data_IF_953509743586
#
_entry.id   IF_953509743586
#
_cell.length_a   1.000
_cell.length_b   1.000
_cell.length_c   1.000
_cell.angle_alpha   90.00
_cell.angle_beta   90.00
_cell.angle_gamma   90.00
#
_symmetry.space_group_name_H-M   'P 1'
#
loop_
_entity.id
_entity.type
_entity.pdbx_description
1 polymer ?
#
# COMPACT_ATOMS: atom_id res chain seq x y z
N UNK A 1 -11.99 8.41 -25.98
CA UNK A 1 -13.15 7.81 -25.75
C UNK A 1 -13.17 7.63 -24.12
N UNK A 2 -14.08 8.09 -22.95
CA UNK A 2 -14.19 8.17 -22.30
C UNK A 2 -14.36 6.64 -21.73
N UNK A 3 -13.92 5.80 -20.99
CA UNK A 3 -14.08 4.68 -19.91
C UNK A 3 -15.31 4.55 -19.23
N UNK A 4 -15.89 3.44 -18.80
CA UNK A 4 -17.37 3.25 -18.41
C UNK A 4 -16.92 3.70 -16.74
N UNK A 5 -15.67 3.67 -16.54
CA UNK A 5 -15.11 3.53 -14.85
C UNK A 5 -15.15 4.81 -14.71
N UNK A 6 -14.73 5.85 -15.56
CA UNK A 6 -14.38 7.70 -16.01
C UNK A 6 -16.24 7.90 -16.15
N UNK A 7 -17.18 7.97 -16.33
CA UNK A 7 -18.54 7.57 -16.65
C UNK A 7 -19.22 7.69 -15.42
N UNK A 8 -18.66 6.39 -14.54
CA UNK A 8 -19.57 6.26 -13.31
C UNK A 8 -19.00 7.43 -12.21
N UNK A 9 -17.50 7.89 -12.16
CA UNK A 9 -16.81 8.50 -11.47
C UNK A 9 -17.94 10.32 -11.66
N UNK A 10 -17.70 10.44 -12.71
CA UNK A 10 -18.37 11.47 -13.29
C UNK A 10 -19.88 11.54 -12.61
N UNK A 11 -20.72 11.04 -12.46
CA UNK A 11 -22.11 10.52 -12.87
C UNK A 11 -21.87 10.54 -11.13
N UNK A 12 -21.44 9.42 -10.07
CA UNK A 12 -21.02 10.33 -8.29
C UNK A 12 -20.58 11.48 -8.16
N UNK A 13 -19.77 12.25 -8.89
CA UNK A 13 -19.43 13.61 -8.58
C UNK A 13 -20.47 14.80 -8.96
N UNK A 14 -21.61 14.27 -9.56
CA UNK A 14 -22.76 15.25 -10.20
C UNK A 14 -23.83 14.75 -9.01
N UNK A 15 -23.92 14.12 -8.55
CA UNK A 15 -24.78 13.54 -7.53
C UNK A 15 -24.27 14.15 -5.72
N UNK A 16 -22.92 14.23 -5.96
CA UNK A 16 -22.58 15.07 -4.85
C UNK A 16 -23.10 16.31 -4.59
N UNK A 17 -22.89 17.02 -5.84
CA UNK A 17 -22.97 17.92 -5.99
C UNK A 17 -24.46 18.56 -6.13
N UNK A 18 -25.75 17.56 -6.46
CA UNK A 18 -26.74 17.95 -6.47
C UNK A 18 -27.51 17.89 -4.71
N UNK A 19 -26.99 16.62 -4.45
CA UNK A 19 -26.65 17.07 -2.97
C UNK A 19 -26.98 18.13 -1.86
N UNK A 20 -26.34 18.92 -2.80
CA UNK A 20 -26.36 20.68 -2.04
C UNK A 20 -26.45 21.73 -2.69
N UNK A 21 -27.28 21.20 -4.07
CA UNK A 21 -27.91 21.78 -4.53
C UNK A 21 -29.93 21.86 -4.19
N UNK A 22 -30.54 22.96 -3.84
CA UNK A 22 -31.94 22.61 -3.69
C UNK A 22 -32.86 23.75 -4.92
N UNK A 23 -34.21 22.89 -5.21
CA UNK A 23 -34.84 23.22 -6.33
C UNK A 23 -34.36 22.68 -7.79
N UNK A 24 -34.81 23.11 -8.97
CA UNK A 24 -35.30 22.82 -9.90
C UNK A 24 -33.92 22.40 -10.47
N UNK A 25 -33.12 22.80 -10.02
CA UNK A 25 -31.19 22.28 -10.69
C UNK A 25 -31.20 20.88 -9.75
N UNK A 26 -31.10 20.45 -8.75
CA UNK A 26 -31.38 19.35 -8.22
C UNK A 26 -31.69 18.00 -9.16
N UNK A 27 -32.95 18.20 -9.66
CA UNK A 27 -33.57 17.18 -10.90
C UNK A 27 -33.18 17.36 -12.21
N UNK A 28 -32.21 18.13 -12.71
CA UNK A 28 -31.74 18.47 -13.84
C UNK A 28 -30.12 17.80 -13.73
N UNK A 29 -29.33 18.12 -12.36
CA UNK A 29 -28.08 17.16 -12.29
C UNK A 29 -28.08 15.86 -12.13
N UNK A 30 -29.59 15.19 -11.30
CA UNK A 30 -29.91 14.10 -11.25
C UNK A 30 -30.40 13.28 -12.06
N UNK A 31 -31.10 13.96 -13.48
CA UNK A 31 -30.71 13.41 -14.96
C UNK A 31 -30.17 12.87 -15.10
N UNK A 32 -29.05 14.44 -15.76
CA UNK A 32 -27.50 13.96 -16.27
C UNK A 32 -26.57 12.69 -15.46
N UNK A 33 -26.84 12.96 -14.22
CA UNK A 33 -26.26 11.56 -13.28
C UNK A 33 -27.05 10.43 -14.15
N UNK A 34 -28.03 10.13 -14.07
CA UNK A 34 -29.04 9.21 -14.68
C UNK A 34 -28.29 8.62 -16.27
N UNK A 35 -28.22 9.52 -16.87
CA UNK A 35 -28.05 9.65 -18.38
C UNK A 35 -26.94 8.98 -18.76
N UNK A 36 -25.71 9.00 -17.92
CA UNK A 36 -24.57 8.85 -17.41
C UNK A 36 -24.10 7.52 -17.41
N UNK A 37 -25.14 7.44 -16.35
CA UNK A 37 -24.59 5.61 -15.98
C UNK A 37 -25.00 4.64 -16.87
N UNK A 38 -26.90 5.54 -17.42
CA UNK A 38 -27.34 4.34 -18.75
C UNK A 38 -25.96 4.10 -19.56
N UNK A 39 -25.52 5.30 -20.21
CA UNK A 39 -24.00 5.24 -21.42
C UNK A 39 -23.14 4.18 -20.74
N UNK A 40 -23.00 4.28 -19.98
CA UNK A 40 -21.77 3.76 -18.83
C UNK A 40 -22.32 1.93 -18.98
N UNK A 41 -23.33 1.88 -19.39
CA UNK A 41 -23.70 0.44 -19.11
C UNK A 41 -24.02 -0.37 -20.39
N UNK A 42 -24.45 0.60 -21.56
CA UNK A 42 -24.48 0.20 -22.57
C UNK A 42 -22.65 0.34 -23.27
N UNK A 43 -21.91 1.32 -23.25
CA UNK A 43 -20.62 0.88 -23.60
C UNK A 43 -20.07 -0.96 -22.82
N UNK A 44 -20.69 -0.97 -21.36
CA UNK A 44 -20.36 -2.52 -20.89
C UNK A 44 -21.24 -3.28 -22.00
N UNK A 45 -22.15 -3.27 -22.43
CA UNK A 45 -22.96 -4.19 -23.03
C UNK A 45 -22.24 -4.21 -24.56
N UNK A 46 -21.86 -3.04 -25.07
CA UNK A 46 -21.50 -2.96 -26.47
C UNK A 46 -19.81 -3.38 -26.45
N UNK A 47 -19.19 -3.61 -25.38
CA UNK A 47 -17.81 -4.14 -24.76
C UNK A 47 -17.71 -5.67 -24.88
N UNK A 48 -19.22 -5.78 -24.09
CA UNK A 48 -18.92 -7.49 -24.09
C UNK A 48 -19.57 -8.05 -25.43
N UNK A 49 -20.74 -7.55 -26.53
CA UNK A 49 -21.11 -7.78 -27.11
C UNK A 49 -20.03 -8.10 -28.59
N UNK A 50 -19.10 -6.91 -28.64
CA UNK A 50 -17.67 -7.06 -29.10
C UNK A 50 -16.75 -8.22 -28.87
N UNK A 51 -16.79 -8.87 -27.45
CA UNK A 51 -16.29 -10.08 -27.05
C UNK A 51 -16.98 -11.50 -27.62
N UNK A 52 -18.04 -11.46 -27.23
CA UNK A 52 -18.60 -12.66 -28.36
C UNK A 52 -18.92 -12.49 -29.73
N UNK A 53 -18.86 -11.93 -30.38
CA UNK A 53 -18.54 -11.83 -31.42
C UNK A 53 -17.40 -11.94 -32.14
N UNK A 54 -16.56 -13.20 -31.59
CA UNK A 54 -15.42 -14.04 -32.13
C UNK A 54 -16.72 -15.21 -33.92
N UNK A 55 -16.57 -15.12 -34.75
CA UNK A 55 -16.70 -15.81 -35.78
C UNK A 55 -16.01 -16.57 -35.43
N UNK A 56 -16.69 -18.31 -35.33
CA UNK A 56 -16.37 -19.19 -35.41
C UNK A 56 -15.40 -19.86 -37.46
N UNK A 57 -14.31 -19.26 -36.89
CA UNK A 57 -13.79 -19.35 -38.49
C UNK A 57 -12.41 -20.50 -37.82
N UNK A 58 -12.70 -21.77 -38.32
CA UNK A 58 -11.91 -23.03 -37.69
C UNK A 58 -10.43 -23.08 -39.46
N UNK A 59 -10.23 -21.78 -39.43
CA UNK A 59 -8.94 -21.94 -40.40
C UNK A 59 -8.40 -20.34 -40.13
N UNK A 60 -6.98 -20.32 -39.10
CA UNK A 60 -6.10 -19.52 -39.10
C UNK A 60 -5.17 -20.13 -38.64
N UNK A 61 -4.38 -20.95 -39.39
CA UNK A 61 -2.93 -20.92 -39.57
C UNK A 61 -2.74 -19.65 -39.86
N UNK A 62 -1.46 -19.60 -38.77
CA UNK A 62 -0.67 -18.31 -38.50
C UNK A 62 -1.67 -16.71 -37.57
N UNK A 63 -1.89 -17.11 -36.15
CA UNK A 63 -1.19 -15.83 -35.15
C UNK A 63 0.28 -15.88 -34.30
N UNK A 64 0.94 -14.80 -34.74
CA UNK A 64 1.90 -14.79 -33.74
C UNK A 64 1.81 -13.83 -32.67
N UNK A 65 1.29 -14.40 -31.54
CA UNK A 65 1.60 -14.02 -30.27
C UNK A 65 2.29 -13.27 -29.60
N UNK A 66 2.46 -12.29 -30.06
CA UNK A 66 3.68 -11.68 -30.10
C UNK A 66 3.11 -9.99 -29.11
N UNK A 67 2.81 -10.17 -27.91
CA UNK A 67 2.46 -9.89 -26.79
C UNK A 67 2.67 -10.08 -25.73
N UNK A 68 3.54 -9.36 -24.64
CA UNK A 68 4.28 -9.44 -23.62
C UNK A 68 5.50 -10.35 -22.98
N UNK A 69 6.44 -10.74 -24.03
CA UNK A 69 7.84 -11.12 -23.66
C UNK A 69 8.51 -9.75 -23.06
N UNK A 70 8.24 -9.13 -22.88
CA UNK A 70 9.10 -7.47 -22.02
C UNK A 70 8.40 -7.44 -20.79
N UNK A 71 6.85 -7.75 -20.46
CA UNK A 71 7.00 -7.39 -18.51
C UNK A 71 7.27 -8.96 -18.04
N UNK A 72 7.05 -10.29 -18.88
CA UNK A 72 8.03 -11.32 -18.27
C UNK A 72 9.34 -11.16 -18.09
N UNK A 73 10.09 -10.80 -18.52
CA UNK A 73 11.33 -10.45 -18.36
C UNK A 73 11.66 -9.02 -17.79
N UNK A 74 11.04 -8.49 -17.39
CA UNK A 74 11.12 -7.04 -16.69
C UNK A 74 10.72 -7.92 -14.76
N UNK A 75 9.79 -8.90 -14.89
CA UNK A 75 9.17 -9.71 -13.92
C UNK A 75 10.76 -10.85 -13.69
N UNK A 76 10.92 -11.53 -13.92
CA UNK A 76 12.12 -12.53 -13.99
C UNK A 76 13.36 -11.72 -13.21
N UNK A 77 13.72 -10.42 -14.17
CA UNK A 77 14.37 -9.66 -13.08
C UNK A 77 14.35 -8.57 -11.97
N UNK A 78 12.94 -8.71 -11.80
CA UNK A 78 13.14 -8.11 -10.13
C UNK A 78 13.20 -9.33 -9.46
N UNK A 79 12.85 -10.92 -9.75
CA UNK A 79 12.94 -11.74 -8.74
C UNK A 79 14.37 -11.99 -8.52
N UNK A 80 15.26 -12.30 -9.78
CA UNK A 80 16.63 -12.08 -9.24
C UNK A 80 17.68 -11.09 -8.88
N UNK A 81 16.94 -9.79 -8.74
CA UNK A 81 17.74 -8.80 -7.93
C UNK A 81 16.80 -8.91 -6.69
N UNK A 82 15.62 -9.27 -5.97
CA UNK A 82 15.15 -9.74 -5.22
C UNK A 82 15.78 -10.59 -4.37
N UNK A 83 16.57 -12.23 -4.98
CA UNK A 83 17.07 -13.10 -4.26
C UNK A 83 18.44 -12.34 -4.17
N UNK A 84 18.93 -11.84 -4.95
CA UNK A 84 20.43 -11.41 -4.59
C UNK A 84 20.53 -10.35 -3.02
N UNK A 85 19.42 -9.86 -3.62
CA UNK A 85 19.29 -7.87 -2.38
C UNK A 85 19.51 -9.11 -0.63
N UNK A 86 18.04 -10.54 -1.26
CA UNK A 86 17.95 -11.13 0.20
C UNK A 86 18.85 -12.06 0.71
N UNK A 87 19.51 -12.30 -0.06
CA UNK A 87 21.00 -13.55 -0.04
C UNK A 87 22.00 -12.83 1.01
N UNK A 88 21.93 -11.33 0.30
CA UNK A 88 23.06 -10.30 0.88
C UNK A 88 22.31 -10.33 2.48
N UNK A 89 21.34 -9.99 2.64
CA UNK A 89 20.35 -9.82 4.22
C UNK A 89 20.45 -10.84 4.94
N UNK A 90 20.63 -11.69 4.27
CA UNK A 90 20.90 -13.31 4.81
C UNK A 90 22.11 -13.97 5.46
N UNK A 91 23.08 -12.97 4.51
CA UNK A 91 24.84 -13.23 5.38
C UNK A 91 25.23 -14.45 4.49
N UNK A 92 24.35 -15.24 3.62
CA UNK A 92 24.94 -15.99 2.84
C UNK A 92 25.81 -15.53 1.75
N UNK A 93 26.95 -15.97 1.84
CA UNK A 93 28.06 -16.11 0.53
C UNK A 93 27.41 -16.76 -0.34
N UNK A 94 28.17 -16.59 -1.86
CA UNK A 94 27.52 -17.31 -3.12
C UNK A 94 27.68 -18.57 -3.44
N UNK A 95 28.63 -20.01 -2.26
CA UNK A 95 28.70 -20.53 -2.48
C UNK A 95 27.11 -21.22 -1.43
N UNK A 96 27.02 -20.92 -0.38
CA UNK A 96 25.76 -20.92 0.74
C UNK A 96 24.98 -20.72 -0.20
N UNK A 97 24.79 -19.93 -0.38
CA UNK A 97 23.38 -19.47 -1.85
C UNK A 97 23.09 -20.50 -2.73
N UNK A 98 24.15 -20.87 -3.54
CA UNK A 98 23.88 -22.04 -4.60
C UNK A 98 23.40 -23.30 -3.82
N UNK A 99 24.06 -23.88 -2.87
CA UNK A 99 23.74 -24.83 -2.18
C UNK A 99 22.17 -24.55 -1.57
N UNK A 100 21.73 -23.79 -1.20
CA UNK A 100 20.21 -23.46 -0.11
C UNK A 100 19.65 -23.63 -1.85
N UNK A 101 19.79 -23.14 -2.65
CA UNK A 101 19.04 -23.30 -4.18
C UNK A 101 19.03 -24.58 -4.55
N UNK A 102 20.02 -25.32 -4.62
CA UNK A 102 19.82 -26.86 -4.59
C UNK A 102 19.10 -27.44 -3.98
N UNK A 103 19.27 -27.20 -3.34
CA UNK A 103 18.50 -27.89 -1.49
C UNK A 103 16.72 -27.80 -1.65
N UNK A 104 16.32 -26.50 -2.31
CA UNK A 104 15.18 -25.86 -2.85
C UNK A 104 14.82 -26.41 -4.08
N UNK A 105 15.09 -26.00 -4.90
CA UNK A 105 14.89 -26.16 -6.04
C UNK A 105 15.79 -27.16 -7.17
N UNK A 106 16.91 -28.00 -6.86
CA UNK A 106 17.77 -28.92 -7.38
C UNK A 106 18.50 -27.71 -8.28
N UNK A 107 18.43 -26.47 -8.32
CA UNK A 107 19.13 -25.73 -9.25
C UNK A 107 20.17 -24.72 -8.38
N UNK A 108 21.34 -24.82 -9.04
CA UNK A 108 22.17 -24.03 -8.22
C UNK A 108 22.17 -22.49 -8.51
N UNK A 109 21.32 -22.27 -10.68
CA UNK A 109 21.99 -21.08 -10.53
C UNK A 109 20.53 -20.63 -11.05
N UNK A 110 20.21 -19.20 -10.19
CA UNK A 110 19.13 -18.44 -10.12
C UNK A 110 18.38 -17.81 -11.77
N UNK A 111 19.31 -18.22 -12.45
CA UNK A 111 19.08 -17.50 -13.54
C UNK A 111 18.48 -18.98 -14.80
N UNK A 112 18.33 -19.86 -14.44
CA UNK A 112 18.02 -20.95 -14.47
C UNK A 112 16.54 -22.04 -13.91
N UNK A 113 16.15 -21.01 -13.26
CA UNK A 113 15.05 -21.02 -12.45
C UNK A 113 13.58 -20.64 -13.40
N UNK A 114 12.74 -21.50 -12.93
CA UNK A 114 11.33 -20.85 -13.55
C UNK A 114 10.24 -19.88 -12.49
N UNK A 115 9.28 -19.04 -12.78
CA UNK A 115 9.11 -18.11 -12.11
C UNK A 115 8.32 -18.89 -10.76
N UNK A 116 7.83 -20.24 -10.63
CA UNK A 116 7.30 -20.46 -9.33
C UNK A 116 8.63 -21.03 -8.42
N UNK A 117 9.60 -21.34 -8.91
CA UNK A 117 10.69 -21.44 -8.52
C UNK A 117 11.42 -20.47 -7.57
N UNK A 118 11.69 -19.44 -8.53
CA UNK A 118 12.17 -18.38 -7.84
C UNK A 118 11.29 -17.88 -6.78
N UNK A 119 9.85 -17.92 -7.03
CA UNK A 119 8.48 -17.60 -5.74
C UNK A 119 9.18 -18.63 -4.34
N UNK A 120 9.42 -19.61 -4.69
CA UNK A 120 9.64 -20.31 -3.63
C UNK A 120 11.11 -19.95 -2.58
N UNK A 121 11.58 -19.76 -3.74
CA UNK A 121 13.45 -19.11 -2.78
C UNK A 121 13.01 -17.81 -2.74
N UNK A 122 12.38 -16.90 -3.17
CA UNK A 122 12.53 -15.86 -2.61
C UNK A 122 11.47 -15.82 -1.03
N UNK A 123 10.46 -16.77 -0.99
CA UNK A 123 9.55 -17.12 0.22
C UNK A 123 10.86 -17.56 1.52
N UNK A 124 11.63 -18.26 1.09
CA UNK A 124 12.67 -19.00 2.13
C UNK A 124 13.42 -18.01 2.67
N UNK A 125 13.93 -17.21 1.64
CA UNK A 125 14.81 -16.51 1.78
C UNK A 125 14.13 -15.14 2.74
N UNK A 126 13.14 -15.21 2.40
CA UNK A 126 12.31 -13.83 3.65
C UNK A 126 12.20 -14.30 5.01
N UNK A 127 12.00 -15.31 4.88
CA UNK A 127 11.53 -16.05 6.58
C UNK A 127 12.91 -16.55 7.11
N UNK A 128 14.13 -16.45 6.42
CA UNK A 128 15.45 -16.49 7.04
C UNK A 128 16.27 -15.33 7.12
N UNK A 129 15.72 -14.04 6.76
CA UNK A 129 15.97 -12.86 6.85
C UNK A 129 15.76 -12.33 8.11
N UNK A 130 16.04 -11.33 8.73
CA UNK A 130 15.77 -11.02 10.40
C UNK A 130 15.18 -9.64 9.24
N UNK A 131 13.54 -9.94 10.74
CA UNK A 131 12.73 -8.94 10.05
C UNK A 131 13.36 -7.15 10.46
N UNK A 132 14.37 -6.60 9.89
CA UNK A 132 14.71 -5.19 10.19
C UNK A 132 13.67 -4.75 10.19
N UNK A 133 12.52 -4.30 10.61
CA UNK A 133 11.59 -3.27 10.37
C UNK A 133 12.26 -1.81 10.34
N UNK A 134 12.25 -1.63 9.25
CA UNK A 134 12.77 -0.48 8.45
C UNK A 134 11.26 0.69 9.21
N UNK A 135 11.68 1.21 10.29
CA UNK A 135 10.78 2.98 10.93
C UNK A 135 9.92 1.90 11.92
N UNK A 136 9.81 1.00 12.52
CA UNK A 136 9.37 0.67 13.94
C UNK A 136 10.36 1.35 15.37
N UNK A 137 9.97 2.72 15.43
CA UNK A 137 10.18 2.71 16.70
C UNK A 137 9.97 1.75 17.66
N UNK A 138 11.07 1.24 18.47
CA UNK A 138 10.64 0.55 20.01
C UNK A 138 9.88 1.14 20.77
N UNK A 139 8.60 0.46 20.66
CA UNK A 139 8.16 0.92 21.74
C UNK A 139 6.59 1.65 21.21
N UNK A 140 6.62 1.98 19.79
CA UNK A 140 5.20 2.38 18.86
C UNK A 140 4.04 1.71 19.42
N UNK A 141 3.05 2.59 19.77
CA UNK A 141 1.50 2.13 19.97
C UNK A 141 0.72 1.29 19.14
N UNK A 142 0.46 0.29 19.00
CA UNK A 142 -0.73 -0.32 18.30
C UNK A 142 -1.77 0.09 17.93
N UNK A 143 -2.48 1.24 18.68
CA UNK A 143 -3.54 2.39 18.53
C UNK A 143 -3.39 3.56 17.31
N UNK A 144 -2.17 3.22 16.78
CA UNK A 144 -2.08 4.40 16.10
C UNK A 144 -3.08 5.04 14.51
N UNK A 145 -3.22 4.05 14.07
CA UNK A 145 -4.14 4.01 12.87
C UNK A 145 -5.20 4.86 12.94
N UNK A 146 -5.99 4.76 14.28
CA UNK A 146 -7.38 4.85 14.52
C UNK A 146 -7.38 6.60 15.44
N UNK A 147 -6.48 7.13 15.88
CA UNK A 147 -6.09 8.05 16.96
C UNK A 147 -5.23 9.27 16.24
N UNK A 148 -5.70 9.79 15.61
CA UNK A 148 -5.25 11.39 15.46
C UNK A 148 -4.47 12.23 16.98
N UNK A 149 -4.62 12.02 18.02
CA UNK A 149 -3.93 12.26 19.04
C UNK A 149 -2.81 11.85 18.84
N UNK A 150 -2.75 10.35 19.08
CA UNK A 150 -1.54 9.66 18.93
C UNK A 150 -0.23 10.09 17.79
N UNK A 151 -1.14 9.63 16.48
CA UNK A 151 -0.22 10.83 15.40
C UNK A 151 0.35 12.38 15.32
N UNK A 152 -0.90 12.95 16.30
CA UNK A 152 -0.07 14.16 16.60
C UNK A 152 1.51 13.84 17.64
N UNK A 153 1.18 13.26 18.50
CA UNK A 153 2.30 12.98 19.03
C UNK A 153 3.54 12.13 18.24
N UNK A 154 3.42 11.49 17.38
CA UNK A 154 4.51 10.67 16.47
C UNK A 154 4.83 12.33 15.92
N UNK A 155 4.24 13.53 15.34
CA UNK A 155 4.54 14.24 14.55
C UNK A 155 5.68 15.29 15.41
N UNK A 156 5.34 15.54 16.52
CA UNK A 156 6.00 16.32 17.52
C UNK A 156 7.49 15.60 18.39
N UNK A 157 7.21 14.02 18.38
CA UNK A 157 8.32 13.35 18.38
C UNK A 157 8.97 13.31 17.22
N UNK A 158 9.20 13.00 16.24
CA UNK A 158 9.54 12.98 14.56
C UNK A 158 10.51 14.56 14.47
N UNK A 159 9.56 15.67 15.21
CA UNK A 159 10.32 17.02 15.00
C UNK A 159 11.35 17.05 15.75
N UNK A 160 11.38 16.47 17.24
CA UNK A 160 12.24 16.80 17.99
C UNK A 160 13.34 15.89 18.03
N UNK A 161 13.12 14.83 16.77
CA UNK A 161 14.12 13.21 17.16
C UNK A 161 14.34 12.47 18.20
N UNK A 162 12.88 12.84 18.81
CA UNK A 162 12.82 11.75 20.04
C UNK A 162 12.40 10.32 20.07
N UNK A 163 12.63 9.35 20.81
CA UNK A 163 11.98 7.88 20.88
C UNK A 163 10.28 8.08 21.27
N UNK A 164 9.59 7.43 20.97
CA UNK A 164 8.67 6.69 21.46
C UNK A 164 8.60 6.84 23.20
N UNK A 165 9.96 6.37 23.87
CA UNK A 165 9.60 5.92 24.64
C UNK A 165 9.91 7.50 25.76
N UNK A 166 10.22 8.71 24.89
CA UNK A 166 10.30 9.92 26.11
C UNK A 166 8.65 10.44 25.93
N UNK A 167 7.54 9.89 25.15
CA UNK A 167 6.05 10.07 25.53
C UNK A 167 5.77 9.39 26.52
N UNK A 168 5.94 8.22 26.27
CA UNK A 168 5.61 6.72 27.16
C UNK A 168 6.27 7.31 28.56
N UNK A 169 7.72 8.32 28.65
CA UNK A 169 7.70 8.68 30.24
C UNK A 169 7.00 9.95 30.92
N UNK A 170 6.52 10.47 30.25
CA UNK A 170 5.62 11.26 30.31
C UNK A 170 4.23 11.33 30.38
N UNK A 171 3.57 10.53 30.00
CA UNK A 171 2.30 9.70 30.45
C UNK A 171 2.83 8.99 31.76
N UNK A 172 3.66 8.13 31.83
CA UNK A 172 4.46 7.71 33.05
C UNK A 172 4.10 8.70 34.59
N UNK A 173 5.04 9.44 34.37
CA UNK A 173 5.16 10.73 35.08
C UNK A 173 3.90 11.70 35.48
N UNK A 174 2.99 11.97 34.79
CA UNK A 174 1.66 12.66 34.33
C UNK A 174 0.42 11.79 34.77
N UNK A 175 0.84 10.75 34.64
CA UNK A 175 -0.70 9.58 34.65
C UNK A 175 -0.28 8.27 35.68
N UNK A 176 0.41 7.98 35.86
CA UNK A 176 1.16 6.51 36.18
C UNK A 176 0.74 5.53 35.49
N UNK A 177 0.87 5.70 34.15
CA UNK A 177 0.63 4.65 32.07
C UNK A 177 1.77 4.37 32.03
N UNK A 178 1.99 3.00 31.81
CA UNK A 178 3.08 2.35 31.17
C UNK A 178 3.18 2.80 29.85
N UNK A 179 2.14 2.75 29.25
CA UNK A 179 1.74 2.72 27.62
C UNK A 179 0.89 3.66 27.36
N UNK A 180 1.10 4.65 26.04
CA UNK A 180 0.19 6.04 25.82
C UNK A 180 -1.39 4.61 25.11
N UNK A 181 -1.24 3.51 24.70
CA UNK A 181 -2.74 2.96 24.68
C UNK A 181 -3.49 2.96 25.31
N UNK A 182 -3.08 2.92 26.81
CA UNK A 182 -4.08 2.94 28.12
C UNK A 182 -4.69 4.38 28.61
N UNK A 183 -3.90 5.10 27.66
CA UNK A 183 -4.64 6.82 27.61
C UNK A 183 -6.07 7.05 27.05
N UNK A 184 -6.16 7.65 28.30
CA UNK A 184 -7.63 8.60 27.25
C UNK A 184 -7.45 9.39 26.67
N UNK A 185 -8.47 10.13 26.18
CA UNK A 185 -8.03 11.19 25.01
C UNK A 185 -8.10 12.20 25.67
N UNK A 186 -8.55 12.71 27.08
CA UNK A 186 -8.20 13.98 27.93
C UNK A 186 -6.54 14.01 28.25
N UNK A 187 -5.91 12.66 28.83
CA UNK A 187 -4.23 12.68 29.24
C UNK A 187 -3.49 12.44 27.72
N UNK A 188 -4.21 11.87 26.38
CA UNK A 188 -3.58 12.26 25.55
C UNK A 188 -3.44 14.02 25.27
N UNK A 189 -4.22 14.29 25.00
CA UNK A 189 -4.11 15.72 24.94
C UNK A 189 -3.14 16.59 26.32
N UNK A 190 -3.20 16.30 27.14
CA UNK A 190 -1.97 16.69 28.37
C UNK A 190 -0.24 15.85 27.66
N UNK A 191 -0.59 15.44 27.54
CA UNK A 191 0.65 14.37 26.66
C UNK A 191 1.37 15.64 25.63
N UNK A 192 0.53 15.65 24.47
CA UNK A 192 0.76 16.76 23.34
C UNK A 192 0.97 17.98 24.17
N UNK A 193 0.00 18.47 25.13
CA UNK A 193 0.57 20.16 25.71
C UNK A 193 1.84 20.34 26.20
N UNK A 194 2.04 19.20 27.19
CA UNK A 194 3.55 18.84 27.38
C UNK A 194 4.51 19.15 26.51
N UNK A 195 4.30 18.11 25.17
CA UNK A 195 5.51 18.14 24.39
C UNK A 195 5.22 19.64 23.60
N UNK A 196 4.36 20.34 23.62
CA UNK A 196 4.24 21.26 22.56
C UNK A 196 4.92 22.90 23.58
N UNK A 197 5.04 22.68 24.70
CA UNK A 197 5.91 23.05 26.07
C UNK A 197 6.87 23.32 26.00
N UNK A 198 7.46 21.73 25.81
CA UNK A 198 9.00 21.36 25.40
C UNK A 198 9.40 22.17 24.10
N UNK A 199 8.59 21.97 23.10
CA UNK A 199 9.06 22.39 21.62
C UNK A 199 9.38 24.07 21.60
N UNK A 200 8.22 24.75 22.15
CA UNK A 200 8.44 26.11 22.75
C UNK A 200 9.46 26.83 23.21
N UNK A 201 9.98 25.46 24.55
CA UNK A 201 11.28 26.25 25.33
C UNK A 201 12.25 25.80 24.32
N UNK A 202 12.27 25.11 23.39
CA UNK A 202 13.77 24.80 22.49
C UNK A 202 13.54 25.36 21.23
N UNK A 203 12.53 26.54 21.00
CA UNK A 203 12.15 27.15 19.55
C UNK A 203 12.05 26.73 18.32
N UNK A 204 11.60 25.39 18.74
CA UNK A 204 11.02 24.49 17.51
C UNK A 204 9.67 25.05 17.13
N UNK A 205 9.32 24.47 15.62
CA UNK A 205 8.01 25.27 14.85
C UNK A 205 6.95 23.99 15.92
N UNK A 206 6.09 24.59 16.21
CA UNK A 206 4.90 23.57 16.37
C UNK A 206 3.63 24.16 15.63
N UNK A 207 3.62 22.75 14.71
CA UNK A 207 2.19 23.48 13.69
C UNK A 207 1.02 22.43 14.42
#
# INVERSE_FOLDING_TARGET
MQTPQQLRKQAAKLKQIAQHASGPAYHQDMQRAQALITQAKELEAKNQKRSLSVPDNSDTSAIPGGRNKQAASNLRNKDLAKIHLLSKKAGLDDDGRRDMMDQITGKRSSGTMNAFERGKVITHLQNTVPNQKKGSFPGKPNNLDNNQQIQKIEALLAEAKYPWSYAKAIAKRMYQKDSLEFCSSVELSGVINALIKDAKKHGRKTS
#
